data_IF_976481937470
#
_entry.id   IF_976481937470
#
_cell.length_a   1.000
_cell.length_b   1.000
_cell.length_c   1.000
_cell.angle_alpha   90.00
_cell.angle_beta   90.00
_cell.angle_gamma   90.00
#
_symmetry.space_group_name_H-M   'P 1'
#
loop_
_entity.id
_entity.type
_entity.pdbx_description
1 polymer ?
#
# COMPACT_ATOMS: atom_id res chain seq x y z
N UNK A 1 14.10 0.16 -22.70
CA UNK A 1 15.92 -0.31 -22.42
C UNK A 1 16.36 1.68 -22.36
N UNK A 2 17.10 1.88 -21.76
CA UNK A 2 17.41 2.97 -22.23
C UNK A 2 18.88 3.30 -21.82
N UNK A 3 19.29 2.19 -22.50
CA UNK A 3 20.87 1.63 -22.25
C UNK A 3 21.62 1.82 -23.76
N UNK A 4 21.99 2.44 -24.81
CA UNK A 4 22.52 2.35 -25.66
C UNK A 4 23.46 0.89 -26.09
N UNK A 5 23.08 0.82 -27.65
CA UNK A 5 23.24 -0.53 -28.18
C UNK A 5 24.92 -0.31 -28.02
N UNK A 6 25.77 0.36 -28.19
CA UNK A 6 27.13 0.52 -28.17
C UNK A 6 27.57 0.10 -26.72
N UNK A 7 26.90 0.23 -26.01
CA UNK A 7 27.65 -0.64 -24.36
C UNK A 7 26.83 -2.09 -23.72
N UNK A 8 25.77 -2.26 -24.56
CA UNK A 8 24.98 -3.07 -24.50
C UNK A 8 25.81 -4.48 -25.08
N UNK A 9 26.65 -4.04 -26.60
CA UNK A 9 27.50 -5.20 -27.00
C UNK A 9 29.09 -5.40 -26.57
N UNK A 10 29.42 -4.26 -24.83
CA UNK A 10 30.37 -5.07 -24.78
C UNK A 10 30.42 -5.07 -23.25
N UNK A 11 29.38 -5.05 -23.01
CA UNK A 11 28.89 -5.96 -21.88
C UNK A 11 28.22 -7.19 -21.30
N UNK A 12 28.63 -8.07 -20.12
CA UNK A 12 27.70 -9.41 -20.27
C UNK A 12 26.35 -8.84 -19.59
N UNK A 13 25.71 -9.25 -19.83
CA UNK A 13 24.10 -9.54 -19.86
C UNK A 13 23.31 -9.97 -18.63
N UNK A 14 23.12 -9.73 -17.74
CA UNK A 14 22.30 -10.53 -16.77
C UNK A 14 20.89 -10.29 -16.78
N UNK A 15 19.73 -11.49 -16.91
CA UNK A 15 18.64 -10.63 -16.48
C UNK A 15 18.24 -11.35 -15.13
N UNK A 16 17.36 -10.58 -14.20
CA UNK A 16 16.89 -10.89 -13.17
C UNK A 16 15.54 -10.80 -13.13
N UNK A 17 15.05 -11.86 -12.35
CA UNK A 17 13.44 -11.94 -12.45
C UNK A 17 12.82 -11.59 -11.07
N UNK A 18 11.36 -11.20 -10.49
CA UNK A 18 10.97 -10.85 -9.57
C UNK A 18 11.14 -12.49 -8.86
N UNK A 19 11.39 -12.52 -7.48
CA UNK A 19 11.34 -13.53 -6.49
C UNK A 19 10.04 -13.76 -6.51
N UNK A 20 9.86 -14.88 -6.30
CA UNK A 20 8.28 -15.46 -5.92
C UNK A 20 8.04 -15.07 -4.32
N UNK A 21 6.50 -14.88 -3.88
CA UNK A 21 6.55 -14.31 -2.50
C UNK A 21 7.10 -15.62 -1.47
N UNK A 22 6.31 -17.07 -2.13
CA UNK A 22 6.77 -17.92 -1.22
C UNK A 22 8.94 -18.07 -0.77
N UNK A 23 9.22 -17.90 -1.99
CA UNK A 23 10.75 -17.81 -2.08
C UNK A 23 11.25 -16.71 -0.38
N UNK A 24 10.75 -15.52 -0.97
CA UNK A 24 10.99 -14.15 -0.29
C UNK A 24 10.71 -14.51 1.19
N UNK A 25 9.36 -15.07 1.62
CA UNK A 25 8.80 -15.62 2.79
C UNK A 25 9.83 -16.59 3.58
N UNK A 26 10.26 -17.50 3.23
CA UNK A 26 11.21 -18.65 3.53
C UNK A 26 12.03 -17.66 4.24
N UNK A 27 12.92 -17.25 2.74
CA UNK A 27 14.04 -16.69 3.36
C UNK A 27 13.99 -15.78 4.37
N UNK A 28 12.74 -14.93 4.76
CA UNK A 28 13.15 -13.82 6.08
C UNK A 28 12.45 -14.82 7.16
N UNK A 29 12.05 -15.68 6.92
CA UNK A 29 11.29 -16.97 7.72
C UNK A 29 12.91 -17.51 8.43
N UNK A 30 14.11 -18.04 8.06
CA UNK A 30 15.14 -18.69 8.21
C UNK A 30 15.59 -17.71 8.89
N UNK A 31 16.20 -16.18 8.42
CA UNK A 31 16.77 -15.16 8.96
C UNK A 31 15.84 -14.47 10.25
N UNK A 32 14.67 -14.81 10.26
CA UNK A 32 14.18 -14.86 11.88
C UNK A 32 13.95 -16.00 12.70
N UNK A 33 14.36 -16.56 11.96
CA UNK A 33 14.94 -17.99 12.97
C UNK A 33 16.28 -17.87 14.07
N UNK A 34 17.29 -17.71 12.68
CA UNK A 34 18.80 -17.04 13.33
C UNK A 34 18.78 -15.78 14.01
N UNK A 35 17.98 -15.15 13.73
CA UNK A 35 17.59 -13.87 15.08
C UNK A 35 17.46 -13.80 16.02
N UNK A 36 16.18 -15.04 16.26
CA UNK A 36 15.59 -15.43 17.75
C UNK A 36 14.52 -14.68 17.77
N UNK A 37 13.79 -14.16 16.44
CA UNK A 37 13.37 -13.44 17.01
C UNK A 37 12.09 -14.12 16.27
N UNK A 38 10.50 -14.33 17.57
CA UNK A 38 9.31 -14.90 17.15
C UNK A 38 8.13 -14.03 15.74
N UNK A 39 8.13 -14.78 15.17
CA UNK A 39 7.37 -13.88 13.89
C UNK A 39 6.28 -14.61 13.28
N UNK A 40 4.90 -14.43 13.20
CA UNK A 40 3.92 -14.80 12.44
C UNK A 40 4.14 -15.10 10.97
N UNK A 41 3.83 -15.94 10.73
CA UNK A 41 4.02 -16.49 9.15
C UNK A 41 3.16 -15.40 8.49
N UNK A 42 1.92 -15.03 8.49
CA UNK A 42 1.08 -13.90 7.76
C UNK A 42 1.96 -12.79 8.13
N UNK A 43 2.44 -12.39 8.97
CA UNK A 43 3.42 -10.98 8.74
C UNK A 43 4.56 -11.15 7.90
N UNK A 44 5.29 -12.35 8.03
CA UNK A 44 6.16 -12.13 7.08
C UNK A 44 5.93 -12.55 5.44
N UNK A 45 4.87 -13.02 5.34
CA UNK A 45 3.49 -13.54 3.73
C UNK A 45 3.44 -11.92 3.50
N UNK A 46 2.76 -10.86 3.92
CA UNK A 46 2.61 -9.44 3.68
C UNK A 46 4.05 -8.68 3.64
N UNK A 47 4.98 -8.69 4.49
CA UNK A 47 6.46 -7.94 4.08
C UNK A 47 6.95 -8.79 2.75
N UNK A 48 6.81 -10.03 2.20
CA UNK A 48 7.24 -10.95 0.85
C UNK A 48 6.08 -9.85 -0.04
N UNK A 49 4.92 -9.95 0.33
CA UNK A 49 4.36 -9.18 -0.79
C UNK A 49 4.48 -7.88 -1.03
N UNK A 50 4.31 -6.79 -0.07
CA UNK A 50 4.52 -5.11 0.03
C UNK A 50 6.05 -5.73 -0.40
N UNK A 51 7.11 -6.29 -0.84
CA UNK A 51 8.34 -5.99 -1.49
C UNK A 51 8.69 -6.52 -2.64
N UNK A 52 7.17 -6.76 -2.97
CA UNK A 52 6.78 -6.74 -4.92
C UNK A 52 8.09 -7.34 -5.75
N UNK A 53 8.67 -8.70 -5.30
CA UNK A 53 9.98 -9.71 -6.09
C UNK A 53 10.94 -9.03 -5.62
N UNK A 54 11.27 -8.36 -4.65
CA UNK A 54 12.58 -7.73 -4.73
C UNK A 54 12.94 -7.93 -2.79
N UNK A 55 14.24 -9.08 -2.81
CA UNK A 55 14.44 -9.31 -1.70
C UNK A 55 15.65 -8.34 -0.76
N UNK A 56 16.08 -7.46 -1.44
CA UNK A 56 16.36 -6.11 -0.71
C UNK A 56 15.48 -5.27 -0.16
N UNK A 57 13.99 -5.02 -0.69
CA UNK A 57 13.37 -4.13 -0.55
C UNK A 57 12.68 -4.77 1.08
N UNK A 58 12.49 -6.35 0.90
CA UNK A 58 11.88 -7.13 1.75
C UNK A 58 12.71 -7.43 2.82
N UNK A 59 14.00 -7.43 3.19
CA UNK A 59 14.96 -6.94 4.02
C UNK A 59 15.22 -5.75 4.75
N UNK A 60 14.92 -4.58 3.73
CA UNK A 60 14.14 -3.30 4.67
C UNK A 60 13.28 -3.06 5.40
N UNK A 61 11.92 -3.65 4.65
CA UNK A 61 10.74 -3.48 5.29
C UNK A 61 10.93 -4.38 6.60
N UNK A 62 11.52 -6.01 7.09
CA UNK A 62 11.84 -6.78 7.89
C UNK A 62 12.28 -5.20 8.95
N UNK A 63 13.28 -5.30 8.21
CA UNK A 63 14.60 -3.98 9.44
C UNK A 63 14.08 -3.40 9.87
N UNK A 64 12.52 -2.84 9.26
CA UNK A 64 11.93 -1.49 9.73
C UNK A 64 10.98 -2.24 11.11
N UNK A 65 10.55 -2.93 10.85
CA UNK A 65 9.29 -3.57 11.58
C UNK A 65 9.91 -3.98 12.59
N UNK A 66 11.09 -5.06 13.18
CA UNK A 66 11.95 -4.89 14.17
C UNK A 66 12.00 -3.61 14.51
N UNK A 67 13.09 -3.14 14.18
CA UNK A 67 13.48 -1.77 14.75
C UNK A 67 12.59 -1.08 15.60
N UNK A 68 11.11 -0.98 14.80
CA UNK A 68 9.59 -0.32 15.90
C UNK A 68 9.68 -1.42 16.80
N UNK A 69 9.76 -2.68 17.11
CA UNK A 69 8.85 -3.21 17.80
C UNK A 69 10.42 -3.97 18.86
N UNK A 70 11.75 -3.71 18.50
CA UNK A 70 12.44 -4.27 19.36
C UNK A 70 12.35 -5.01 20.38
N UNK A 71 12.49 -6.37 20.81
CA UNK A 71 12.47 -7.37 21.69
C UNK A 71 10.51 -7.78 21.88
N UNK A 72 10.19 -7.99 20.82
CA UNK A 72 8.66 -8.10 20.98
C UNK A 72 8.75 -9.21 19.47
N UNK A 73 7.81 -9.93 19.96
CA UNK A 73 7.31 -10.60 18.52
C UNK A 73 6.39 -9.65 17.70
N UNK A 74 7.33 -10.56 16.69
CA UNK A 74 6.58 -9.75 15.26
C UNK A 74 4.81 -9.84 14.84
N UNK A 75 3.73 -9.29 15.20
CA UNK A 75 2.88 -10.08 14.92
C UNK A 75 2.13 -9.54 13.79
N UNK A 76 1.16 -10.05 12.60
CA UNK A 76 0.47 -9.43 11.65
C UNK A 76 -0.06 -7.91 11.94
N UNK A 77 -0.73 -8.08 12.68
CA UNK A 77 -0.74 -6.45 13.33
C UNK A 77 0.30 -5.39 13.07
N UNK A 78 1.26 -5.56 14.09
CA UNK A 78 2.21 -4.72 14.19
C UNK A 78 3.08 -4.61 12.67
N UNK A 79 3.14 -5.52 11.91
CA UNK A 79 3.58 -5.50 10.59
C UNK A 79 2.68 -4.36 10.12
N UNK A 80 1.15 -4.58 9.98
CA UNK A 80 0.36 -3.43 9.09
C UNK A 80 0.64 -2.37 9.61
N UNK A 81 0.57 -2.25 10.93
CA UNK A 81 1.01 -0.97 11.85
C UNK A 81 1.92 -0.07 11.05
N UNK A 82 3.35 -0.70 11.22
CA UNK A 82 4.50 0.02 10.57
C UNK A 82 4.70 -0.22 9.20
N UNK A 83 3.75 -1.09 8.17
CA UNK A 83 4.00 -1.13 6.51
C UNK A 83 2.63 -0.80 6.02
N UNK A 84 1.51 -0.95 6.58
CA UNK A 84 0.24 -0.84 6.03
C UNK A 84 -0.64 0.72 6.54
N UNK A 85 0.13 1.05 7.64
CA UNK A 85 -0.57 2.40 8.02
C UNK A 85 -0.66 3.59 6.79
N UNK A 86 -0.90 3.13 5.48
CA UNK A 86 -1.84 3.94 4.82
C UNK A 86 -2.86 4.41 5.86
N UNK A 87 -2.48 5.55 5.61
CA UNK A 87 -4.07 6.21 6.79
C UNK A 87 -4.96 6.13 6.54
N UNK A 88 -5.78 4.80 6.52
CA UNK A 88 -7.10 4.49 6.30
C UNK A 88 -8.09 5.69 6.73
N UNK A 89 -7.17 5.89 7.85
CA UNK A 89 -8.41 7.26 8.57
C UNK A 89 -8.51 8.31 7.76
N UNK A 90 -7.01 8.73 7.19
CA UNK A 90 -7.28 9.65 6.20
C UNK A 90 -7.93 9.58 4.93
N UNK A 91 -8.22 8.49 4.59
CA UNK A 91 -8.82 8.56 2.84
C UNK A 91 -10.42 8.06 3.59
N UNK A 92 -10.71 7.45 5.09
CA UNK A 92 -12.20 7.59 5.18
C UNK A 92 -12.77 9.13 5.20
N UNK A 93 -12.04 9.68 6.02
CA UNK A 93 -12.01 11.49 6.03
C UNK A 93 -12.23 12.32 4.96
N UNK A 94 -11.50 11.73 3.64
CA UNK A 94 -11.66 11.98 2.23
C UNK A 94 -12.98 12.07 1.90
N UNK A 95 -13.01 10.51 1.72
CA UNK A 95 -14.51 9.98 1.07
C UNK A 95 -15.75 10.46 1.47
N UNK A 96 -15.23 10.44 3.26
CA UNK A 96 -16.74 11.41 3.95
C UNK A 96 -16.70 13.03 3.35
N UNK A 97 -15.87 13.18 2.92
CA UNK A 97 -16.19 14.72 2.78
C UNK A 97 -16.34 15.04 1.24
N UNK A 98 -15.73 14.15 0.34
CA UNK A 98 -16.23 13.90 -1.04
C UNK A 98 -17.71 13.47 -0.99
N UNK A 99 -18.24 12.57 -0.05
CA UNK A 99 -19.74 12.38 -0.22
C UNK A 99 -20.81 13.12 -0.05
N UNK A 100 -20.09 14.05 0.95
CA UNK A 100 -20.73 15.58 1.67
C UNK A 100 -20.83 16.62 0.61
N UNK A 101 -19.94 16.45 -0.48
CA UNK A 101 -19.83 17.48 -1.15
C UNK A 101 -19.40 18.42 -0.76
N UNK A 102 -18.47 18.58 0.81
CA UNK A 102 -17.92 19.65 1.30
C UNK A 102 -16.24 19.69 0.77
N UNK A 103 -16.18 20.89 -0.18
CA UNK A 103 -15.17 21.42 -1.11
C UNK A 103 -13.78 21.65 -0.20
N UNK A 104 -14.54 22.23 0.73
CA UNK A 104 -13.48 22.84 1.59
C UNK A 104 -12.71 22.08 2.91
N UNK A 105 -13.72 21.18 3.38
CA UNK A 105 -13.20 19.85 4.42
C UNK A 105 -12.54 18.85 3.46
N UNK A 106 -12.40 19.00 2.29
CA UNK A 106 -11.43 17.36 1.19
C UNK A 106 -9.97 18.45 1.31
N UNK A 107 -10.54 19.62 0.42
CA UNK A 107 -9.35 20.73 0.81
C UNK A 107 -8.52 20.53 1.67
N UNK A 108 -8.67 20.53 3.17
CA UNK A 108 -8.35 20.61 4.23
C UNK A 108 -7.54 19.31 4.60
N UNK A 109 -8.03 17.86 4.30
CA UNK A 109 -7.41 17.06 4.44
C UNK A 109 -6.13 16.77 3.44
N UNK A 110 -6.43 17.47 1.96
CA UNK A 110 -5.17 17.28 1.54
C UNK A 110 -4.01 18.38 2.08
N UNK A 111 -4.25 19.36 2.85
CA UNK A 111 -3.39 19.92 2.72
C UNK A 111 -2.75 19.75 4.41
N UNK A 112 -3.38 19.24 5.27
CA UNK A 112 -2.72 18.31 6.53
C UNK A 112 -1.96 17.25 5.73
N UNK A 113 -2.14 16.53 4.72
CA UNK A 113 -1.19 15.26 4.11
C UNK A 113 -0.11 16.07 3.97
N UNK A 114 -0.36 16.74 3.16
CA UNK A 114 1.05 17.56 2.60
C UNK A 114 2.08 18.46 3.68
N UNK A 115 1.39 18.83 4.91
CA UNK A 115 2.06 19.56 5.87
C UNK A 115 2.66 18.69 6.02
N UNK A 116 2.36 17.24 6.40
CA UNK A 116 2.96 15.98 7.45
C UNK A 116 4.51 15.24 6.29
N UNK A 117 4.46 15.89 4.81
CA UNK A 117 5.22 15.80 3.94
C UNK A 117 5.23 14.57 3.19
N UNK A 118 3.66 14.08 3.41
CA UNK A 118 3.21 12.88 2.19
C UNK A 118 3.62 13.58 0.99
N UNK A 119 3.92 12.59 -0.06
CA UNK A 119 3.69 12.60 -1.53
C UNK A 119 2.81 12.81 -2.40
N UNK A 120 2.05 13.52 -3.21
CA UNK A 120 0.93 13.90 -3.27
C UNK A 120 0.62 12.71 -4.53
N UNK A 121 1.49 12.22 -5.12
CA UNK A 121 1.22 10.76 -5.92
C UNK A 121 1.01 9.60 -5.63
N UNK A 122 1.43 9.65 -4.37
CA UNK A 122 1.54 8.37 -3.69
C UNK A 122 0.59 8.16 -3.01
N UNK A 123 -0.09 9.22 -2.16
CA UNK A 123 -1.48 9.54 -1.80
C UNK A 123 -2.24 9.29 -2.76
N UNK A 124 -2.60 9.68 -3.98
CA UNK A 124 -3.69 9.54 -4.65
C UNK A 124 -3.68 8.14 -5.66
N UNK A 125 -2.22 7.39 -5.59
CA UNK A 125 -1.95 5.88 -6.00
C UNK A 125 -3.03 5.32 -4.38
N UNK A 126 -2.14 5.26 -3.31
CA UNK A 126 -2.95 4.24 -2.19
C UNK A 126 -4.56 4.95 -1.81
N UNK A 127 -5.08 5.96 -2.25
CA UNK A 127 -6.12 6.14 -2.20
C UNK A 127 -7.15 5.78 -3.69
N UNK A 128 -6.55 5.61 -4.71
CA UNK A 128 -7.41 5.00 -5.70
C UNK A 128 -7.49 3.65 -5.61
N UNK A 129 -6.28 2.83 -4.42
CA UNK A 129 -6.32 1.44 -4.23
C UNK A 129 -7.62 1.58 -3.13
N UNK A 130 -7.51 2.34 -2.08
CA UNK A 130 -8.70 2.80 -0.88
C UNK A 130 -9.94 2.07 -1.61
N UNK A 131 -10.58 2.79 -2.76
CA UNK A 131 -11.35 2.78 -3.59
C UNK A 131 -11.76 1.29 -4.08
N UNK A 132 -10.83 1.21 -4.60
CA UNK A 132 -10.74 -0.44 -5.21
C UNK A 132 -10.98 -1.32 -3.95
N UNK A 133 -10.55 -1.28 -3.13
CA UNK A 133 -10.36 -1.92 -1.75
C UNK A 133 -12.35 -2.27 -1.39
N UNK A 134 -12.89 -0.56 -1.39
CA UNK A 134 -14.16 -0.66 -0.90
C UNK A 134 -15.52 -1.02 -1.74
N UNK A 135 -14.79 -1.29 -3.09
CA UNK A 135 -15.77 -1.95 -4.20
C UNK A 135 -15.65 -3.45 -4.62
N UNK A 136 -14.18 -3.80 -3.67
CA UNK A 136 -14.26 -5.44 -3.37
C UNK A 136 -15.46 -6.04 -2.59
N UNK A 137 -15.14 -5.23 -1.21
CA UNK A 137 -15.72 -5.47 -0.10
C UNK A 137 -17.30 -5.62 -1.09
N UNK A 138 -17.86 -4.52 -1.62
CA UNK A 138 -19.29 -4.47 -2.10
C UNK A 138 -20.04 -5.88 -2.62
N UNK A 139 -18.70 -6.64 -3.52
CA UNK A 139 -18.62 -7.34 -4.33
C UNK A 139 -18.98 -8.78 -3.58
N UNK A 140 -18.22 -9.20 -2.40
CA UNK A 140 -18.14 -10.54 -2.13
C UNK A 140 -17.79 -10.45 -0.72
N UNK A 141 -18.54 -11.61 0.58
CA UNK A 141 -18.46 -11.03 1.59
C UNK A 141 -17.70 -11.97 2.29
N UNK A 142 -16.39 -12.52 1.36
CA UNK A 142 -15.59 -13.50 2.07
C UNK A 142 -14.20 -13.04 1.81
N UNK A 143 -13.80 -11.78 1.82
CA UNK A 143 -12.77 -11.21 1.71
C UNK A 143 -11.42 -11.13 2.22
N UNK A 144 -11.45 -11.60 3.72
CA UNK A 144 -10.50 -11.51 4.55
C UNK A 144 -9.11 -11.79 4.21
N UNK A 145 -9.47 -12.65 3.17
CA UNK A 145 -8.11 -13.47 2.57
C UNK A 145 -7.47 -12.47 1.56
N UNK A 146 -8.53 -12.00 0.67
CA UNK A 146 -8.26 -11.10 -0.28
C UNK A 146 -7.71 -10.00 -0.29
N UNK A 147 -7.81 -9.42 0.80
CA UNK A 147 -7.74 -8.11 0.84
C UNK A 147 -6.40 -7.90 2.78
N UNK A 148 -5.40 -7.94 2.34
CA UNK A 148 -4.22 -7.77 3.32
C UNK A 148 -4.94 -6.91 4.20
N UNK A 149 -5.80 -6.65 5.17
CA UNK A 149 -6.10 -5.41 5.84
C UNK A 149 -6.89 -6.40 7.02
N UNK A 150 -6.21 -5.34 8.76
CA UNK A 150 -6.71 -5.62 9.60
C UNK A 150 -8.48 -5.95 10.07
N UNK A 151 -8.64 -6.33 11.04
CA UNK A 151 -9.97 -6.76 11.27
C UNK A 151 -10.84 -5.55 11.43
N UNK A 152 -9.92 -4.96 12.07
CA UNK A 152 -10.61 -3.37 12.40
C UNK A 152 -11.17 -2.51 11.45
N UNK A 153 -9.90 -2.89 10.36
CA UNK A 153 -10.21 -2.10 9.18
C UNK A 153 -10.90 -2.52 8.10
N UNK A 154 -11.74 -3.98 7.93
CA UNK A 154 -12.09 -4.42 7.78
C UNK A 154 -13.49 -3.74 8.04
N UNK A 155 -13.87 -3.93 9.33
CA UNK A 155 -15.53 -3.83 9.73
C UNK A 155 -15.48 -1.84 9.16
N UNK A 156 -14.36 -1.55 9.29
CA UNK A 156 -14.88 0.28 8.87
C UNK A 156 -14.68 -0.05 7.51
N UNK A 157 -14.03 -0.57 6.38
CA UNK A 157 -14.39 -0.38 5.00
C UNK A 157 -15.95 -1.10 4.66
N UNK A 158 -16.23 -2.46 5.15
CA UNK A 158 -17.38 -2.41 5.35
C UNK A 158 -18.52 -1.39 5.40
N UNK A 159 -18.47 -1.17 6.57
CA UNK A 159 -19.56 0.30 6.58
C UNK A 159 -19.44 1.57 5.63
N UNK A 160 -17.72 1.83 5.11
CA UNK A 160 -18.09 2.64 4.24
C UNK A 160 -18.44 2.12 2.75
N UNK A 161 -17.91 1.20 2.51
CA UNK A 161 -18.49 0.50 1.13
C UNK A 161 -19.99 0.90 1.14
N UNK A 162 -21.11 0.35 2.32
CA UNK A 162 -22.41 0.75 1.91
C UNK A 162 -23.19 2.24 1.69
N UNK A 163 -21.93 3.15 2.05
CA UNK A 163 -22.13 4.38 1.93
C UNK A 163 -22.19 5.14 0.52
N UNK A 164 -21.73 4.36 -0.24
CA UNK A 164 -21.39 4.99 -2.12
C UNK A 164 -21.91 3.47 -2.62
N UNK A 165 -22.29 4.08 -3.60
CA UNK A 165 -22.87 3.04 -4.92
C UNK A 165 -21.95 2.40 -5.69
N UNK A 166 -21.99 1.38 -6.39
CA UNK A 166 -20.76 0.90 -7.09
C UNK A 166 -20.45 1.76 -8.23
N UNK A 167 -21.49 2.27 -8.99
CA UNK A 167 -20.97 3.01 -10.19
C UNK A 167 -20.38 4.46 -10.07
N UNK A 168 -20.82 5.23 -8.58
CA UNK A 168 -20.25 6.10 -8.03
C UNK A 168 -18.30 5.49 -8.26
N UNK A 169 -18.33 4.44 -7.09
CA UNK A 169 -16.92 3.92 -6.82
C UNK A 169 -16.22 4.01 -8.08
N UNK A 170 -16.84 3.41 -9.01
CA UNK A 170 -16.36 3.32 -10.14
C UNK A 170 -15.58 4.77 -11.11
N UNK A 171 -16.63 5.28 -11.01
CA UNK A 171 -16.44 7.05 -11.27
C UNK A 171 -15.01 7.29 -10.60
N UNK A 172 -14.97 7.29 -9.44
CA UNK A 172 -14.01 8.09 -8.59
C UNK A 172 -12.43 6.85 -9.18
N UNK A 173 -12.49 5.86 -9.04
CA UNK A 173 -11.26 4.99 -9.62
C UNK A 173 -11.36 5.16 -10.25
N UNK A 174 -11.83 5.66 -11.57
CA UNK A 174 -11.45 6.24 -12.93
C UNK A 174 -10.60 7.47 -13.17
N UNK A 175 -11.53 8.63 -11.88
CA UNK A 175 -10.69 10.24 -12.06
C UNK A 175 -9.62 9.80 -11.13
N UNK A 176 -9.49 9.31 -10.58
CA UNK A 176 -8.10 8.97 -9.45
C UNK A 176 -7.15 8.14 -9.93
N UNK A 177 -7.38 7.09 -10.99
CA UNK A 177 -6.56 6.61 -11.60
C UNK A 177 -5.85 7.91 -12.90
N UNK A 178 -6.89 8.43 -13.53
CA UNK A 178 -6.32 9.57 -14.45
C UNK A 178 -5.26 10.31 -13.69
N UNK A 179 -5.87 10.66 -12.79
CA UNK A 179 -5.00 11.43 -11.96
C UNK A 179 -3.45 11.62 -12.04
N UNK A 180 -3.63 10.19 -11.38
CA UNK A 180 -2.48 9.36 -11.11
C UNK A 180 -1.30 9.77 -11.65
N UNK A 181 -2.02 9.63 -13.32
CA UNK A 181 -0.97 9.35 -14.51
C UNK A 181 -0.61 10.50 -14.40
N UNK A 182 -1.48 11.86 -14.77
CA UNK A 182 -0.79 13.48 -14.93
C UNK A 182 -0.42 13.90 -14.05
N UNK A 183 -0.43 13.95 -12.64
CA UNK A 183 0.06 14.24 -11.63
C UNK A 183 1.76 14.12 -11.26
N UNK A 184 2.15 12.95 -11.85
CA UNK A 184 3.57 12.64 -12.20
C UNK A 184 4.07 13.67 -13.16
N UNK A 185 3.33 14.33 -14.17
CA UNK A 185 3.99 14.95 -14.91
C UNK A 185 3.64 16.87 -14.41
N UNK A 186 2.90 16.80 -13.65
CA UNK A 186 2.62 18.07 -13.30
C UNK A 186 3.56 18.89 -12.55
N UNK A 187 3.73 20.38 -12.99
CA UNK A 187 4.87 21.40 -12.45
C UNK A 187 4.32 21.63 -11.45
N UNK A 188 2.55 21.92 -11.20
CA UNK A 188 2.73 22.48 -9.83
C UNK A 188 1.51 21.32 -9.19
N UNK A 189 1.70 20.37 -8.93
CA UNK A 189 1.05 19.16 -8.10
C UNK A 189 0.07 19.67 -6.99
N UNK A 190 -0.58 20.85 -6.71
CA UNK A 190 -1.22 21.65 -5.75
C UNK A 190 -2.22 21.98 -5.98
N UNK A 191 -2.36 22.33 -7.27
CA UNK A 191 -4.27 22.56 -8.27
C UNK A 191 -4.55 21.79 -8.95
#
# INVERSE_FOLDING_TARGET
>A
HKIPITILSRCQRYDFRRISIETISARLMELMEKEQVTVEERAIRYIAKAADGSMRDALSLLDQCIAFYLGQDLTYDKVLETLGAVDTEIFSRLLRQILEKNVTGAIGVIDEMVIEGRELGQFVNDFTWYLRNLMLVQSSDDMEDVLDISTENLALLKEEAQMVDTDILMRYIRIFSELSNQIRYAVQKRI
#
